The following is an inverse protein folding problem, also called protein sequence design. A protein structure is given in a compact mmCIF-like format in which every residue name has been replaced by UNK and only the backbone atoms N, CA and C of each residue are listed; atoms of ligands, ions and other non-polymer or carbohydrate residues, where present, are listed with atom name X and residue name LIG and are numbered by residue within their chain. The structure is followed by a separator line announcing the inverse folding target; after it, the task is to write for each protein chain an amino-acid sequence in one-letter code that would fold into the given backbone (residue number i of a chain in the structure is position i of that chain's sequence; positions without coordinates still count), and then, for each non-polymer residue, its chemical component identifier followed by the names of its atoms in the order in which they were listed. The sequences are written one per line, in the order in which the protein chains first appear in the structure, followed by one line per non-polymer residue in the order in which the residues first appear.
data_IF_303187575518
#
_entry.id   IF_303187575518
#
_cell.length_a   1.000
_cell.length_b   1.000
_cell.length_c   1.000
_cell.angle_alpha   90.00
_cell.angle_beta   90.00
_cell.angle_gamma   90.00
#
_symmetry.space_group_name_H-M   'P 1'
#
loop_
_entity.id
_entity.type
_entity.pdbx_description
1 polymer ?
#
# COMPACT_ATOMS: atom_id res chain seq x y z
N UNK A 1 -20.32 4.37 -33.11
CA UNK A 1 -19.98 3.36 -32.48
C UNK A 1 -19.35 2.14 -32.63
N UNK A 2 -20.03 1.44 -33.57
CA UNK A 2 -19.01 0.14 -34.39
C UNK A 2 -17.43 1.36 -35.38
N UNK A 3 -18.13 2.34 -36.03
CA UNK A 3 -16.81 3.09 -37.07
C UNK A 3 -15.17 3.66 -36.05
N UNK A 4 -15.68 4.15 -35.04
CA UNK A 4 -15.02 4.73 -33.78
C UNK A 4 -14.14 3.62 -33.58
N UNK A 5 -14.71 2.74 -32.77
CA UNK A 5 -14.39 1.29 -31.97
C UNK A 5 -12.92 0.99 -33.34
N UNK A 6 -13.88 0.80 -34.06
CA UNK A 6 -13.03 0.03 -35.32
C UNK A 6 -11.91 1.14 -36.07
N UNK A 7 -11.75 2.38 -35.84
CA UNK A 7 -10.54 2.87 -36.00
C UNK A 7 -9.60 3.33 -34.70
N UNK A 8 -10.01 3.32 -33.84
CA UNK A 8 -9.82 3.25 -32.63
C UNK A 8 -8.31 1.76 -32.44
N UNK A 9 -8.73 0.81 -32.72
CA UNK A 9 -8.33 -1.08 -32.54
C UNK A 9 -7.26 -0.87 -33.66
N UNK A 10 -7.62 -0.39 -35.13
CA UNK A 10 -6.87 0.00 -36.08
C UNK A 10 -5.49 0.98 -35.34
N UNK A 11 -5.58 2.03 -34.74
CA UNK A 11 -4.60 2.97 -34.67
C UNK A 11 -3.76 2.28 -33.05
N UNK A 12 -4.68 1.49 -32.49
CA UNK A 12 -3.66 1.07 -31.18
C UNK A 12 -2.67 -0.18 -31.78
N UNK A 13 -3.19 -0.98 -32.91
CA UNK A 13 -2.16 -2.17 -33.65
C UNK A 13 -1.38 -1.73 -34.44
N UNK A 14 -1.59 -0.59 -34.64
CA UNK A 14 -0.06 0.47 -35.30
C UNK A 14 0.75 0.74 -34.54
N UNK A 15 0.62 1.87 -33.66
CA UNK A 15 1.70 1.98 -32.42
C UNK A 15 2.06 0.81 -31.31
N UNK A 16 1.51 -0.40 -31.23
CA UNK A 16 1.94 -1.59 -31.09
C UNK A 16 3.03 -2.10 -32.01
N UNK A 17 2.77 -2.42 -33.17
CA UNK A 17 3.63 -2.69 -34.28
C UNK A 17 4.69 -1.54 -34.35
N UNK A 18 4.54 -0.59 -34.24
CA UNK A 18 6.17 0.51 -34.19
C UNK A 18 6.58 0.02 -32.62
N UNK A 19 6.39 -0.62 -31.92
CA UNK A 19 6.97 -0.30 -30.27
C UNK A 19 7.59 -2.01 -30.38
N UNK A 20 7.03 -2.80 -31.41
CA UNK A 20 7.35 -4.47 -30.97
C UNK A 20 8.82 -4.96 -31.20
N UNK A 21 9.52 -3.95 -32.35
CA UNK A 21 10.50 -3.86 -32.67
C UNK A 21 11.64 -3.22 -31.58
N UNK A 22 11.17 -2.18 -30.79
CA UNK A 22 12.45 -1.89 -30.30
C UNK A 22 12.10 -2.26 -28.50
N UNK A 23 11.93 -3.04 -28.02
CA UNK A 23 11.60 -4.02 -26.75
C UNK A 23 11.62 -5.34 -26.84
N UNK A 24 12.38 -5.56 -25.50
CA UNK A 24 12.11 -7.36 -25.46
C UNK A 24 11.04 -8.10 -25.10
N UNK A 25 10.20 -7.19 -24.06
CA UNK A 25 9.13 -7.39 -23.63
C UNK A 25 7.63 -7.64 -24.62
N UNK A 26 6.64 -7.87 -24.50
CA UNK A 26 5.37 -7.70 -24.97
C UNK A 26 4.51 -6.54 -24.89
N UNK A 27 3.71 -6.28 -26.21
CA UNK A 27 3.28 -5.39 -25.93
C UNK A 27 1.66 -6.29 -26.85
N UNK A 28 0.47 -5.51 -25.88
CA UNK A 28 -0.66 -5.82 -25.49
C UNK A 28 -1.68 -4.97 -26.37
N UNK A 29 -2.46 -5.04 -27.30
CA UNK A 29 -3.97 -4.08 -27.33
C UNK A 29 -4.95 -4.88 -27.02
N UNK A 30 -6.35 -3.74 -27.37
CA UNK A 30 -7.47 -4.75 -27.26
C UNK A 30 -7.75 -5.40 -28.35
N UNK A 31 -7.54 -7.08 -28.24
CA UNK A 31 -7.87 -8.10 -28.85
C UNK A 31 -6.87 -9.11 -28.80
N UNK A 32 -5.56 -8.66 -28.64
CA UNK A 32 -4.77 -9.34 -28.13
C UNK A 32 -4.79 -10.76 -27.28
N UNK A 33 -4.64 -12.25 -26.98
CA UNK A 33 -4.64 -12.90 -25.93
C UNK A 33 -3.72 -12.07 -25.01
N UNK A 34 -4.53 -12.45 -23.56
CA UNK A 34 -4.12 -11.94 -22.69
C UNK A 34 -4.45 -10.29 -22.63
N UNK A 35 -4.90 -9.72 -22.83
CA UNK A 35 -5.21 -8.23 -22.90
C UNK A 35 -5.81 -8.20 -21.66
N UNK A 36 -7.00 -9.05 -21.15
CA UNK A 36 -8.02 -8.43 -20.37
C UNK A 36 -7.68 -9.12 -19.13
N UNK A 37 -6.63 -9.79 -19.22
CA UNK A 37 -6.13 -10.52 -17.82
C UNK A 37 -4.89 -9.44 -17.66
N UNK A 38 -4.29 -8.96 -18.95
CA UNK A 38 -3.14 -8.09 -17.85
C UNK A 38 -3.68 -6.64 -17.55
N UNK A 39 -5.01 -6.31 -18.16
CA UNK A 39 -5.52 -4.54 -17.47
C UNK A 39 -6.69 -5.00 -16.08
N UNK A 40 -6.57 -6.42 -15.71
CA UNK A 40 -6.77 -6.90 -14.34
C UNK A 40 -6.26 -6.00 -13.27
N UNK A 41 -6.72 -5.32 -12.33
CA UNK A 41 -6.36 -4.99 -10.66
C UNK A 41 -6.78 -5.41 -9.93
N UNK A 42 -6.08 -5.30 -8.66
CA UNK A 42 -7.00 -5.52 -7.31
C UNK A 42 -8.54 -5.34 -7.01
N UNK A 43 -8.20 -3.87 -7.33
CA UNK A 43 -9.56 -3.19 -7.27
C UNK A 43 -10.65 -3.30 -8.32
N UNK A 44 -11.65 -4.32 -8.04
CA UNK A 44 -12.82 -4.66 -9.44
C UNK A 44 -13.96 -3.27 -9.81
N UNK A 45 -13.46 -2.62 -8.95
CA UNK A 45 -14.50 -0.99 -9.17
C UNK A 45 -13.58 -0.67 -10.29
N UNK A 46 -12.11 -0.99 -10.82
CA UNK A 46 -11.64 -0.21 -11.94
C UNK A 46 -11.39 -1.14 -12.88
N UNK A 47 -12.24 -0.51 -14.38
CA UNK A 47 -12.01 -1.28 -15.29
C UNK A 47 -12.09 -0.51 -16.92
N UNK A 48 -10.70 0.01 -16.61
CA UNK A 48 -9.64 0.54 -17.57
C UNK A 48 -8.82 0.07 -18.48
N UNK A 49 -9.21 0.45 -20.10
CA UNK A 49 -8.97 0.06 -21.30
C UNK A 49 -7.65 0.55 -21.77
N UNK A 50 -6.52 0.47 -21.61
CA UNK A 50 -5.36 1.23 -22.38
C UNK A 50 -4.96 0.87 -23.66
N UNK A 51 -5.23 1.63 -24.80
CA UNK A 51 -4.59 1.55 -26.06
C UNK A 51 -4.05 0.62 -26.14
N UNK A 52 -2.40 0.82 -25.30
CA UNK A 52 -1.47 -0.45 -25.04
C UNK A 52 -1.13 -0.91 -23.34
N UNK A 53 -0.55 -2.11 -23.60
CA UNK A 53 -0.11 -2.46 -22.19
C UNK A 53 1.62 -2.87 -22.15
N UNK A 54 2.41 -2.13 -22.08
CA UNK A 54 3.94 -2.87 -22.49
C UNK A 54 4.26 -3.59 -21.28
N UNK A 55 4.37 -5.19 -21.69
CA UNK A 55 4.78 -6.03 -20.23
C UNK A 55 6.43 -5.92 -20.25
N UNK A 56 7.46 -4.94 -19.81
CA UNK A 56 8.64 -4.91 -19.76
C UNK A 56 9.23 -5.75 -19.32
N UNK A 57 10.29 -6.73 -19.86
CA UNK A 57 11.21 -7.35 -19.86
C UNK A 57 12.60 -7.18 -19.24
N UNK A 58 12.88 -6.11 -18.91
CA UNK A 58 13.92 -5.24 -17.83
C UNK A 58 13.03 -3.85 -18.31
N UNK A 59 14.41 -3.04 -17.74
CA UNK A 59 14.46 -1.40 -17.94
C UNK A 59 14.85 -0.93 -19.13
N UNK A 60 15.44 -1.72 -19.89
CA UNK A 60 15.18 -0.90 -21.16
C UNK A 60 14.13 -0.75 -22.52
N UNK A 61 13.30 -1.59 -21.68
CA UNK A 61 11.56 -1.17 -22.21
C UNK A 61 11.38 -0.08 -21.80
N UNK A 62 11.47 0.24 -20.71
CA UNK A 62 10.73 1.77 -20.65
C UNK A 62 10.86 3.28 -21.39
N UNK A 63 11.90 3.29 -21.98
CA UNK A 63 12.76 4.47 -22.28
C UNK A 63 11.56 4.38 -23.85
N UNK A 64 11.51 3.31 -24.96
CA UNK A 64 10.95 3.22 -25.81
C UNK A 64 9.58 3.79 -25.61
N UNK A 65 8.81 3.09 -24.38
CA UNK A 65 7.48 3.12 -24.24
C UNK A 65 7.42 4.73 -23.88
N UNK A 66 7.94 5.36 -23.22
CA UNK A 66 7.92 7.04 -22.56
C UNK A 66 7.96 7.69 -24.15
N UNK A 67 8.80 7.54 -25.07
CA UNK A 67 8.85 8.18 -26.10
C UNK A 67 8.01 7.92 -26.62
N UNK A 68 7.33 6.58 -27.72
CA UNK A 68 6.43 6.12 -28.15
C UNK A 68 5.33 6.93 -27.46
N UNK A 69 4.83 7.16 -26.07
CA UNK A 69 4.05 7.82 -25.70
C UNK A 69 3.62 9.46 -25.76
N UNK A 70 5.23 10.46 -25.44
CA UNK A 70 5.39 11.05 -25.61
C UNK A 70 5.03 11.80 -27.11
N UNK A 71 5.61 11.12 -28.14
CA UNK A 71 4.84 11.61 -29.62
C UNK A 71 3.51 11.40 -29.86
N UNK A 72 2.95 10.36 -29.53
CA UNK A 72 1.43 10.48 -29.68
C UNK A 72 0.76 10.64 -28.83
N UNK A 73 0.93 11.93 -27.36
CA UNK A 73 0.54 12.48 -26.93
C UNK A 73 -0.34 11.61 -25.69
N UNK A 74 0.28 10.39 -25.81
CA UNK A 74 -0.65 9.20 -24.83
C UNK A 74 -0.91 8.96 -23.05
N UNK A 75 -1.79 9.29 -22.93
CA UNK A 75 -1.55 8.95 -20.93
C UNK A 75 -0.57 7.40 -20.87
N UNK A 76 0.15 8.02 -19.91
CA UNK A 76 1.29 7.34 -19.20
C UNK A 76 0.67 6.78 -17.76
N UNK A 77 0.31 5.24 -17.34
CA UNK A 77 0.05 4.70 -16.48
C UNK A 77 1.34 4.02 -16.04
N UNK A 78 1.41 3.46 -14.86
CA UNK A 78 2.65 2.41 -14.47
C UNK A 78 1.96 1.86 -13.40
N UNK A 79 2.32 0.54 -14.02
CA UNK A 79 1.37 -1.04 -12.96
C UNK A 79 2.91 -1.68 -12.45
N UNK A 80 3.32 -1.76 -11.04
CA UNK A 80 3.62 -3.03 -10.58
C UNK A 80 2.33 -4.02 -10.17
N UNK A 81 2.23 -3.99 -9.12
CA UNK A 81 1.09 -5.04 -8.77
C UNK A 81 0.11 -5.10 -8.92
N UNK A 82 -0.21 -3.15 -9.27
CA UNK A 82 -2.22 -3.44 -9.76
C UNK A 82 -2.80 -2.85 -8.24
N UNK A 83 -2.60 -3.00 -6.80
CA UNK A 83 -2.78 -2.46 -5.33
C UNK A 83 -3.24 -1.25 -5.71
N UNK A 84 -3.25 -0.04 -6.94
CA UNK A 84 -3.70 1.25 -6.41
C UNK A 84 -5.07 1.25 -5.97
N UNK A 85 -5.54 2.16 -5.13
CA UNK A 85 -6.75 2.07 -4.56
C UNK A 85 -7.84 2.98 -5.72
N UNK A 86 -7.22 3.69 -5.96
CA UNK A 86 -7.50 4.65 -6.84
C UNK A 86 -7.69 4.68 -8.62
N UNK A 87 -6.86 3.41 -8.60
CA UNK A 87 -6.82 2.92 -10.07
C UNK A 87 -5.72 3.79 -11.09
N UNK A 88 -4.88 4.54 -10.44
CA UNK A 88 -3.90 4.69 -11.07
C UNK A 88 -2.90 4.36 -11.78
N UNK A 89 -2.54 2.83 -11.74
CA UNK A 89 -2.28 1.62 -12.36
C UNK A 89 -2.48 1.34 -13.55
N UNK A 90 -3.34 1.82 -14.04
CA UNK A 90 -4.28 1.48 -15.48
C UNK A 90 -4.60 3.25 -16.08
N UNK A 91 -4.54 3.29 -17.56
CA UNK A 91 -5.56 4.84 -18.36
C UNK A 91 -6.30 4.32 -18.58
N UNK A 92 -7.44 4.94 -19.67
CA UNK A 92 -8.37 4.64 -20.37
C UNK A 92 -7.35 5.02 -22.15
N UNK A 93 -7.51 4.57 -23.00
CA UNK A 93 -7.01 5.19 -24.34
C UNK A 93 -5.29 5.65 -24.22
N UNK A 94 -4.65 5.08 -23.12
CA UNK A 94 -3.33 5.39 -22.99
C UNK A 94 -2.25 4.77 -23.19
N UNK A 95 -0.82 4.53 -22.15
CA UNK A 95 -0.46 3.59 -22.52
C UNK A 95 0.10 3.05 -21.18
N UNK A 96 0.00 1.60 -20.86
CA UNK A 96 0.28 1.49 -19.46
C UNK A 96 1.63 0.86 -19.47
N UNK A 97 3.02 1.15 -18.71
CA UNK A 97 3.66 0.74 -18.60
C UNK A 97 3.92 -0.40 -17.20
N UNK A 98 3.66 -1.63 -17.76
CA UNK A 98 3.66 -3.27 -16.36
C UNK A 98 4.36 -3.94 -16.54
N UNK A 99 5.09 -4.10 -15.47
CA UNK A 99 6.05 -4.33 -14.92
C UNK A 99 6.05 -5.76 -14.08
N UNK A 100 4.66 -6.47 -14.26
CA UNK A 100 4.53 -8.08 -13.74
C UNK A 100 5.56 -9.21 -14.40
N UNK A 101 6.00 -8.92 -15.04
CA UNK A 101 7.05 -9.81 -15.23
C UNK A 101 8.46 -9.27 -15.03
N UNK A 102 9.22 -8.11 -14.23
CA UNK A 102 10.27 -7.72 -13.65
C UNK A 102 10.11 -8.04 -12.07
N UNK A 103 10.20 -9.50 -11.64
CA UNK A 103 9.69 -9.63 -10.35
C UNK A 103 11.25 -9.82 -9.38
N UNK A 104 12.13 -9.67 -9.78
CA UNK A 104 13.36 -10.33 -9.69
C UNK A 104 13.31 -9.82 -8.26
N UNK A 105 14.29 -10.52 -7.07
CA UNK A 105 14.57 -10.11 -5.79
C UNK A 105 15.84 -10.64 -5.58
N UNK A 106 16.75 -9.99 -5.34
CA UNK A 106 18.10 -10.16 -5.25
C UNK A 106 18.71 -9.68 -3.84
N UNK A 107 19.39 -10.41 -3.03
CA UNK A 107 19.60 -10.55 -1.63
C UNK A 107 21.09 -10.78 -1.57
N UNK A 108 21.62 -9.12 -0.75
CA UNK A 108 23.24 -9.60 -0.30
C UNK A 108 23.36 -9.64 1.00
N UNK A 109 23.25 -10.35 1.73
CA UNK A 109 23.32 -10.99 3.10
C UNK A 109 24.48 -10.02 3.54
N UNK A 110 25.49 -9.98 2.91
CA UNK A 110 26.73 -9.64 3.87
C UNK A 110 26.75 -8.13 3.80
N UNK A 111 26.17 -7.88 3.07
CA UNK A 111 25.90 -5.73 3.36
C UNK A 111 24.65 -5.88 4.08
N UNK A 112 23.59 -6.73 3.82
CA UNK A 112 22.38 -6.81 4.76
C UNK A 112 21.04 -5.39 3.60
N UNK A 113 21.20 -5.75 2.19
CA UNK A 113 21.01 -5.26 1.12
C UNK A 113 19.78 -6.34 0.63
N UNK A 114 19.01 -5.77 -0.31
CA UNK A 114 17.72 -6.19 -0.77
C UNK A 114 18.13 -5.75 -1.81
N UNK A 115 18.00 -5.93 -3.64
CA UNK A 115 17.58 -5.76 -4.84
C UNK A 115 16.72 -6.07 -5.47
N UNK A 116 15.62 -5.40 -5.83
CA UNK A 116 14.11 -5.75 -6.03
C UNK A 116 13.53 -4.81 -7.29
N UNK A 117 13.41 -5.58 -7.89
CA UNK A 117 12.51 -5.00 -9.15
C UNK A 117 11.01 -4.55 -9.13
N UNK A 118 10.13 -3.53 -10.20
CA UNK A 118 9.14 -2.90 -9.40
C UNK A 118 8.43 -3.81 -9.43
N UNK A 119 8.06 -4.81 -10.16
CA UNK A 119 7.11 -5.52 -10.30
C UNK A 119 6.73 -6.73 -9.21
N UNK A 120 7.65 -6.96 -8.55
CA UNK A 120 7.99 -7.47 -7.36
C UNK A 120 6.37 -7.38 -5.97
N UNK A 121 6.18 -8.35 -5.96
CA UNK A 121 5.25 -8.38 -4.57
C UNK A 121 6.41 -8.38 -3.13
N UNK A 122 5.33 -7.95 -2.09
CA UNK A 122 5.70 -8.18 -0.91
C UNK A 122 6.34 -9.75 -0.70
N UNK A 123 5.16 -10.62 -1.05
CA UNK A 123 5.62 -12.02 -0.80
C UNK A 123 7.03 -12.71 -1.49
N UNK A 124 7.26 -11.75 -2.69
CA UNK A 124 8.78 -12.49 -3.26
C UNK A 124 9.71 -11.76 -2.53
N UNK A 125 9.52 -10.86 -1.72
CA UNK A 125 11.30 -10.05 -0.85
C UNK A 125 10.64 -10.65 0.11
N UNK A 126 9.36 -11.19 0.91
CA UNK A 126 9.99 -11.29 1.98
C UNK A 126 10.52 -13.38 1.85
N UNK A 127 9.78 -14.11 1.31
CA UNK A 127 10.44 -15.21 0.64
C UNK A 127 11.98 -15.50 0.43
N UNK A 128 12.56 -13.92 -0.37
CA UNK A 128 13.83 -14.03 -0.80
C UNK A 128 14.57 -13.48 0.57
N UNK A 129 14.35 -12.73 1.20
CA UNK A 129 14.87 -12.14 2.45
C UNK A 129 15.01 -12.75 3.64
N UNK A 130 14.14 -13.93 4.15
CA UNK A 130 14.00 -14.51 5.05
C UNK A 130 14.86 -16.05 4.68
N UNK A 131 15.06 -16.30 4.00
CA UNK A 131 16.07 -17.58 3.54
C UNK A 131 17.50 -16.94 4.35
N UNK A 132 17.88 -15.26 4.34
CA UNK A 132 18.63 -15.31 4.90
C UNK A 132 18.52 -14.91 6.73
N UNK A 133 17.35 -14.89 7.19
CA UNK A 133 16.87 -14.30 8.37
C UNK A 133 17.00 -13.03 8.14
N UNK A 134 16.78 -12.55 7.37
CA UNK A 134 16.54 -10.92 7.41
C UNK A 134 15.11 -10.32 6.86
N UNK A 135 14.44 -9.08 7.23
CA UNK A 135 13.86 -8.51 6.45
C UNK A 135 13.58 -7.14 6.53
N UNK A 136 12.55 -6.34 5.71
CA UNK A 136 12.50 -4.69 5.84
C UNK A 136 11.27 -4.80 6.03
N UNK A 137 10.93 -3.58 6.53
CA UNK A 137 9.38 -3.26 7.00
C UNK A 137 8.62 -3.04 5.68
N UNK A 138 7.75 -4.00 5.18
CA UNK A 138 6.75 -3.81 4.19
C UNK A 138 5.49 -3.71 4.61
N UNK A 139 4.24 -3.78 4.19
CA UNK A 139 3.02 -4.27 4.55
C UNK A 139 2.35 -5.86 4.74
N UNK A 140 0.77 -5.82 5.05
CA UNK A 140 0.76 -6.67 5.24
C UNK A 140 -0.17 -7.74 4.95
N UNK A 141 -0.17 -7.09 3.15
CA UNK A 141 -0.85 -8.11 2.14
C UNK A 141 0.10 -8.72 1.22
N UNK A 142 0.51 -9.92 0.97
CA UNK A 142 1.52 -10.28 0.33
C UNK A 142 1.46 -9.99 -0.67
N UNK A 143 0.30 -9.90 -1.18
CA UNK A 143 0.33 -9.30 -3.13
C UNK A 143 0.34 -8.26 -3.43
N UNK A 144 0.62 -7.33 -2.42
CA UNK A 144 0.87 -5.62 -2.64
C UNK A 144 2.40 -5.87 -3.50
N UNK A 145 2.17 -5.05 -4.44
CA UNK A 145 3.59 -4.58 -4.69
C UNK A 145 4.46 -3.70 -4.59
N UNK A 146 5.69 -4.13 -4.14
CA UNK A 146 6.64 -3.01 -3.49
C UNK A 146 6.73 -1.93 -3.85
N UNK A 147 6.82 -1.36 -5.09
CA UNK A 147 6.91 0.13 -5.69
C UNK A 147 5.76 0.80 -5.21
N UNK A 148 4.83 0.67 -5.37
CA UNK A 148 3.71 1.80 -5.37
C UNK A 148 3.67 1.84 -4.07
N UNK A 149 4.01 0.66 -3.07
CA UNK A 149 4.09 0.54 -1.73
C UNK A 149 5.30 1.43 -1.20
N UNK A 150 5.84 1.57 -1.57
CA UNK A 150 7.17 1.98 -1.13
C UNK A 150 7.30 3.87 -1.31
N UNK A 151 7.25 4.02 -2.46
CA UNK A 151 6.96 5.08 -2.97
C UNK A 151 5.82 6.15 -2.78
N UNK A 152 4.69 5.67 -2.09
CA UNK A 152 3.74 6.21 -0.89
C UNK A 152 4.24 6.13 0.94
N UNK A 153 5.11 5.63 0.82
CA UNK A 153 5.25 5.13 2.42
C UNK A 153 5.65 3.99 2.51
N UNK A 154 4.79 2.89 2.91
CA UNK A 154 4.22 1.38 3.17
C UNK A 154 4.80 1.57 5.12
N UNK A 155 3.62 0.92 5.26
CA UNK A 155 4.11 0.40 7.26
C UNK A 155 3.08 -1.40 7.56
N UNK A 156 3.86 -1.56 7.80
CA UNK A 156 3.61 -2.97 8.33
C UNK A 156 3.80 -3.55 9.90
N UNK A 157 3.98 -4.73 9.92
CA UNK A 157 4.52 -5.64 11.77
C UNK A 157 5.91 -4.34 12.11
N UNK A 158 7.04 -4.44 11.08
CA UNK A 158 7.97 -4.16 11.39
C UNK A 158 7.89 -2.11 11.67
N UNK A 159 6.93 -1.35 11.25
CA UNK A 159 7.34 -0.01 11.14
C UNK A 159 7.56 0.47 12.51
N UNK A 160 7.17 -0.23 13.99
CA UNK A 160 7.53 0.65 15.07
C UNK A 160 9.02 0.01 15.33
N UNK A 161 9.30 -0.62 15.29
CA UNK A 161 11.12 -1.33 15.18
C UNK A 161 11.78 -0.29 14.27
N UNK A 162 11.79 -0.35 12.98
CA UNK A 162 12.45 -0.16 11.93
C UNK A 162 12.64 1.27 11.19
N UNK A 163 11.14 1.87 11.45
CA UNK A 163 10.66 2.89 10.30
C UNK A 163 9.21 2.01 9.85
N UNK A 164 9.19 3.21 8.70
CA UNK A 164 8.46 3.17 7.32
C UNK A 164 9.00 2.32 6.22
N UNK A 165 8.59 1.42 5.07
CA UNK A 165 9.21 0.85 3.94
C UNK A 165 10.41 1.97 3.15
N UNK A 166 9.92 3.35 3.05
CA UNK A 166 10.75 4.36 2.41
C UNK A 166 11.85 4.74 3.20
N UNK A 167 11.93 4.72 4.43
CA UNK A 167 13.06 5.20 5.95
C UNK A 167 14.06 4.24 5.42
N UNK A 168 13.84 2.86 5.04
CA UNK A 168 14.98 1.68 4.19
C UNK A 168 15.31 1.49 2.95
N UNK A 169 14.61 3.05 2.29
CA UNK A 169 15.44 2.95 0.73
C UNK A 169 16.75 2.95 1.03
N UNK A 170 17.74 2.55 0.28
CA UNK A 170 18.89 3.04 0.25
C UNK A 170 19.22 4.50 -1.14
N UNK A 171 18.69 3.11 -2.27
CA UNK A 171 19.14 3.83 -3.67
C UNK A 171 17.70 2.90 -4.74
N UNK A 172 17.63 4.40 -5.77
CA UNK A 172 16.59 3.41 -6.65
C UNK A 172 17.33 3.83 -8.53
N UNK A 173 17.16 3.19 -8.86
CA UNK A 173 17.36 3.23 -10.51
C UNK A 173 16.17 3.55 -11.23
N UNK A 174 16.09 4.49 -12.01
CA UNK A 174 14.69 5.24 -12.33
C UNK A 174 14.76 5.76 -14.11
N UNK A 175 14.14 5.66 -14.58
CA UNK A 175 13.78 6.25 -16.21
C UNK A 175 12.78 7.73 -15.86
N UNK A 176 13.89 8.74 -16.04
CA UNK A 176 13.09 10.00 -16.29
C UNK A 176 12.06 10.63 -17.34
N UNK A 177 11.50 11.44 -17.81
CA UNK A 177 10.87 11.90 -18.07
C UNK A 177 10.90 11.95 -20.14
N UNK A 178 12.52 11.70 -20.04
CA UNK A 178 13.34 12.26 -21.46
C UNK A 178 13.91 10.83 -21.47
N UNK A 179 13.65 9.70 -20.99
CA UNK A 179 13.79 8.48 -21.18
C UNK A 179 15.47 8.01 -20.65
N UNK A 180 15.66 9.12 -19.52
CA UNK A 180 17.29 8.75 -19.07
C UNK A 180 17.24 7.74 -17.86
N UNK A 181 18.34 6.89 -18.50
CA UNK A 181 18.45 6.35 -16.85
C UNK A 181 19.43 7.12 -15.46
N UNK A 182 19.19 7.20 -14.44
CA UNK A 182 19.41 8.05 -13.51
C UNK A 182 19.54 6.96 -12.47
N UNK A 183 20.39 7.13 -11.31
CA UNK A 183 20.36 6.36 -10.29
C UNK A 183 20.23 7.66 -8.75
N UNK A 184 19.50 7.58 -8.02
CA UNK A 184 18.81 8.72 -6.92
C UNK A 184 19.29 7.77 -5.85
N UNK A 185 20.04 8.50 -4.89
CA UNK A 185 20.29 8.11 -3.52
C UNK A 185 20.96 9.64 -2.51
N UNK A 186 21.41 9.47 -1.35
CA UNK A 186 21.39 10.05 -0.50
C UNK A 186 22.65 10.93 -0.92
N UNK A 187 23.43 10.62 -1.73
CA UNK A 187 24.33 11.29 -2.90
C UNK A 187 24.90 11.07 -4.11
N UNK A 188 23.46 11.20 -4.78
CA UNK A 188 23.47 10.80 -6.12
C UNK A 188 21.94 11.29 -6.22
N UNK A 189 21.65 12.56 -7.00
CA UNK A 189 20.48 12.78 -7.45
C UNK A 189 19.85 13.15 -5.89
N UNK A 190 20.31 13.81 -4.95
CA UNK A 190 19.81 13.22 -3.54
C UNK A 190 18.50 14.01 -3.68
N UNK A 191 17.87 15.14 -4.53
CA UNK A 191 17.09 16.21 -4.27
C UNK A 191 15.79 15.04 -5.21
N UNK A 192 16.07 13.94 -5.71
CA UNK A 192 14.76 13.35 -6.37
C UNK A 192 14.93 12.49 -5.65
N UNK A 193 15.68 11.95 -4.66
CA UNK A 193 15.91 10.57 -3.67
C UNK A 193 15.10 11.38 -2.43
N UNK A 194 14.74 12.54 -2.33
CA UNK A 194 14.16 13.20 -1.33
C UNK A 194 12.36 13.10 -1.50
N UNK A 195 12.82 13.30 -2.69
CA UNK A 195 10.85 13.35 -3.52
C UNK A 195 10.36 12.03 -3.67
N UNK A 196 11.09 11.40 -4.01
CA UNK A 196 10.64 9.85 -4.09
C UNK A 196 9.65 8.99 -3.06
N UNK A 197 11.01 9.46 -2.01
CA UNK A 197 10.05 8.68 -0.65
C UNK A 197 9.00 9.62 0.26
N UNK A 198 8.61 9.34 -0.60
CA UNK A 198 6.63 9.35 -0.42
C UNK A 198 5.93 10.84 -1.26
N UNK A 199 6.57 11.00 -2.00
CA UNK A 199 6.48 11.52 -3.28
C UNK A 199 5.37 10.59 -4.22
N UNK A 200 5.50 9.70 -4.20
CA UNK A 200 4.78 8.41 -5.62
C UNK A 200 5.91 8.78 -6.96
N UNK A 201 5.26 8.15 -7.88
CA UNK A 201 5.55 8.00 -9.03
C UNK A 201 5.37 9.17 -10.25
N UNK A 202 5.27 10.72 -9.31
CA UNK A 202 5.46 12.19 -9.97
C UNK A 202 6.61 11.84 -10.49
N UNK A 203 7.85 11.60 -10.23
CA UNK A 203 9.32 11.78 -11.46
C UNK A 203 10.22 10.98 -12.39
N UNK A 204 9.44 10.18 -12.16
CA UNK A 204 9.87 9.03 -13.27
C UNK A 204 9.50 7.91 -13.22
N UNK A 205 10.00 6.59 -13.62
CA UNK A 205 9.49 5.28 -13.73
C UNK A 205 10.79 4.56 -12.62
N UNK A 206 10.13 4.10 -11.86
CA UNK A 206 11.58 3.17 -10.99
C UNK A 206 11.45 1.93 -11.47
N UNK A 207 12.88 1.40 -11.67
CA UNK A 207 13.11 0.31 -12.54
C UNK A 207 13.75 -0.92 -11.14
N UNK A 208 14.08 -0.43 -10.26
CA UNK A 208 15.10 -0.92 -9.17
C UNK A 208 15.08 -0.54 -7.70
N UNK A 209 14.94 -0.42 -6.85
CA UNK A 209 14.64 -0.78 -5.53
C UNK A 209 16.02 -1.28 -4.97
N UNK A 210 16.75 0.03 -3.99
CA UNK A 210 17.99 -0.72 -2.97
C UNK A 210 17.42 -0.93 -1.73
N UNK A 211 17.08 -1.82 -0.85
CA UNK A 211 16.74 -1.51 0.46
C UNK A 211 17.57 -2.04 1.91
N UNK A 212 17.57 -1.42 2.74
CA UNK A 212 18.56 -2.02 4.12
C UNK A 212 17.39 -2.98 4.69
N UNK A 213 18.21 -4.23 5.00
CA UNK A 213 17.68 -5.50 5.73
C UNK A 213 18.07 -5.17 6.87
N UNK A 214 17.23 -6.03 8.20
CA UNK A 214 17.52 -6.26 9.24
C UNK A 214 17.05 -7.76 9.80
N UNK A 215 18.08 -8.37 10.97
CA UNK A 215 17.87 -9.33 11.28
C UNK A 215 16.21 -9.86 12.21
N UNK A 216 15.32 -10.87 11.37
CA UNK A 216 14.20 -10.95 11.56
C UNK A 216 14.11 -12.57 11.77
N UNK A 217 13.27 -12.84 12.54
CA UNK A 217 13.01 -14.21 12.15
C UNK A 217 13.92 -15.14 12.12
N UNK A 218 13.68 -16.78 11.73
CA UNK A 218 12.92 -17.15 10.61
C UNK A 218 11.14 -17.01 11.34
N UNK A 219 11.25 -17.31 12.76
CA UNK A 219 9.85 -17.40 13.17
C UNK A 219 9.76 -16.21 14.38
N UNK A 220 8.64 -16.20 14.57
CA UNK A 220 8.46 -14.69 15.32
C UNK A 220 6.70 -15.02 16.24
N UNK A 221 6.58 -14.30 17.27
CA UNK A 221 5.64 -14.68 18.06
C UNK A 221 4.28 -13.67 17.67
N UNK A 222 3.10 -14.43 16.98
CA UNK A 222 2.34 -13.60 16.61
C UNK A 222 0.70 -14.34 16.75
N UNK A 223 -0.42 -13.79 16.43
CA UNK A 223 -1.59 -14.30 16.25
C UNK A 223 -2.75 -13.14 16.53
N UNK A 224 -3.99 -13.69 16.33
CA UNK A 224 -4.91 -13.17 17.01
C UNK A 224 -6.11 -13.31 18.44
N UNK A 225 -6.06 -12.05 19.00
CA UNK A 225 -7.32 -11.92 19.85
C UNK A 225 -8.32 -11.87 19.60
N UNK A 226 -9.51 -12.42 19.62
CA UNK A 226 -11.07 -11.80 19.31
C UNK A 226 -11.89 -11.45 20.61
N UNK A 227 -11.94 -10.56 20.58
CA UNK A 227 -13.03 -10.08 21.70
C UNK A 227 -14.39 -9.85 21.36
N UNK A 228 -15.85 -9.81 21.96
CA UNK A 228 -17.48 -9.53 21.75
C UNK A 228 -16.98 -7.95 21.58
N UNK A 229 -17.79 -7.71 20.74
CA UNK A 229 -17.96 -5.75 20.15
C UNK A 229 -19.02 -5.20 21.01
N UNK A 230 -19.40 -5.55 22.02
CA UNK A 230 -20.29 -5.49 23.02
C UNK A 230 -19.15 -4.61 24.11
N UNK A 231 -18.02 -5.07 24.06
CA UNK A 231 -16.64 -4.60 24.93
C UNK A 231 -15.77 -3.57 24.17
N UNK A 232 -15.99 -3.18 22.94
CA UNK A 232 -15.27 -2.34 22.09
C UNK A 232 -14.86 -1.39 22.46
N UNK A 233 -15.55 -0.73 23.44
CA UNK A 233 -15.25 0.69 24.10
C UNK A 233 -14.03 0.53 25.19
N UNK A 234 -14.20 -0.22 26.44
CA UNK A 234 -13.49 -1.08 27.26
C UNK A 234 -12.00 -1.20 26.56
N UNK A 235 -12.16 -2.49 25.70
CA UNK A 235 -10.87 -2.81 24.88
C UNK A 235 -10.05 -1.61 24.41
N UNK A 236 -10.40 -0.65 23.60
CA UNK A 236 -10.10 0.28 22.68
C UNK A 236 -9.52 1.42 23.69
N UNK A 237 -9.81 1.50 24.35
CA UNK A 237 -9.53 2.80 26.18
C UNK A 237 -8.12 2.06 26.57
N UNK A 238 -8.65 0.43 27.06
CA UNK A 238 -7.30 -0.07 27.41
C UNK A 238 -6.30 -0.38 26.71
N UNK A 239 -6.15 -0.36 25.02
CA UNK A 239 -5.74 -0.37 23.77
C UNK A 239 -4.42 0.40 23.96
N UNK A 240 -5.52 2.15 23.81
CA UNK A 240 -4.72 3.06 23.33
C UNK A 240 -3.44 3.34 24.61
N UNK A 241 -3.95 3.41 26.13
CA UNK A 241 -2.94 3.09 27.26
C UNK A 241 -1.35 2.42 26.76
N UNK A 242 -2.30 1.48 26.47
CA UNK A 242 -1.15 0.07 26.73
C UNK A 242 -0.20 0.58 25.64
N UNK A 243 -0.52 1.06 24.11
CA UNK A 243 0.72 0.93 23.54
C UNK A 243 1.85 2.11 23.55
N UNK A 244 1.19 2.69 24.29
CA UNK A 244 1.99 4.11 24.86
C UNK A 244 3.54 3.71 25.71
N UNK A 245 2.87 2.41 26.44
CA UNK A 245 4.50 2.29 26.49
C UNK A 245 4.94 0.77 26.45
N UNK A 246 4.44 0.12 25.30
CA UNK A 246 4.93 -1.13 24.83
C UNK A 246 6.24 -1.15 23.94
N UNK A 247 6.62 -2.27 24.02
CA UNK A 247 7.91 -2.11 23.16
C UNK A 247 7.65 -1.86 21.97
N UNK A 248 9.05 -1.77 21.37
CA UNK A 248 8.43 -1.00 19.98
C UNK A 248 8.74 -3.06 18.56
N UNK A 249 9.45 -3.57 19.45
CA UNK A 249 9.33 -5.27 18.88
C UNK A 249 7.66 -5.89 19.04
N UNK A 250 7.18 -5.03 19.82
CA UNK A 250 5.78 -5.30 20.27
C UNK A 250 4.55 -4.85 19.34
N UNK A 251 3.92 -5.11 17.91
CA UNK A 251 3.49 -4.32 17.17
C UNK A 251 1.72 -4.52 17.43
N UNK A 252 0.83 -4.05 18.03
CA UNK A 252 -1.09 -4.20 18.04
C UNK A 252 -1.78 -3.72 17.83
N UNK A 253 -2.03 -4.04 15.99
CA UNK A 253 -3.29 -3.16 15.74
C UNK A 253 -4.60 -3.27 16.29
N UNK A 254 -5.62 -3.00 15.69
CA UNK A 254 -6.71 -2.80 16.08
C UNK A 254 -7.76 -2.88 14.58
N UNK A 255 -8.30 -4.41 14.14
CA UNK A 255 -9.53 -4.23 13.59
C UNK A 255 -11.20 -4.73 14.04
N UNK A 256 -12.14 -3.97 13.47
CA UNK A 256 -13.59 -3.82 13.75
C UNK A 256 -14.19 -4.28 12.43
N UNK A 257 -14.44 -5.52 12.69
CA UNK A 257 -15.22 -6.27 11.75
C UNK A 257 -16.22 -7.42 11.75
N UNK A 258 -16.58 -8.06 10.83
CA UNK A 258 -17.51 -9.63 10.87
C UNK A 258 -16.28 -10.30 11.23
N UNK A 259 -16.84 -11.26 12.53
CA UNK A 259 -16.05 -12.59 12.40
C UNK A 259 -16.23 -13.46 11.31
N UNK A 260 -15.19 -13.69 11.00
CA UNK A 260 -15.00 -14.65 9.75
C UNK A 260 -14.92 -16.23 10.27
N UNK A 261 -15.54 -17.46 9.64
CA UNK A 261 -15.92 -18.46 10.76
C UNK A 261 -14.61 -19.37 10.79
N UNK A 262 -13.07 -18.63 11.99
CA UNK A 262 -12.39 -18.79 12.31
C UNK A 262 -12.64 -20.53 13.17
N UNK A 263 -11.60 -21.46 13.04
CA UNK A 263 -11.78 -22.73 13.68
C UNK A 263 -11.44 -22.95 15.44
N UNK A 264 -10.79 -21.58 15.66
CA UNK A 264 -10.81 -21.16 17.30
C UNK A 264 -12.05 -20.18 18.04
N UNK A 265 -13.02 -19.98 16.71
CA UNK A 265 -14.08 -19.15 17.57
C UNK A 265 -14.93 -20.00 17.60
N UNK A 266 -16.25 -19.87 18.26
CA UNK A 266 -17.42 -20.50 18.42
C UNK A 266 -18.21 -20.10 17.64
N UNK A 267 -19.29 -21.16 16.75
CA UNK A 267 -19.88 -20.94 16.00
C UNK A 267 -20.98 -19.48 15.95
N UNK A 268 -21.72 -19.35 17.13
CA UNK A 268 -22.13 -18.40 17.77
C UNK A 268 -21.48 -17.10 17.36
N UNK A 269 -20.18 -17.34 17.51
CA UNK A 269 -19.47 -15.72 16.72
C UNK A 269 -19.40 -15.49 15.59
N UNK A 270 -19.64 -16.91 14.38
CA UNK A 270 -19.59 -16.01 13.27
C UNK A 270 -20.22 -15.38 12.20
N UNK A 271 -19.93 -14.11 11.83
CA UNK A 271 -20.92 -12.87 11.06
C UNK A 271 -20.96 -11.82 12.15
N UNK A 272 -20.64 -12.04 13.34
CA UNK A 272 -21.29 -11.08 14.43
C UNK A 272 -19.75 -10.17 14.03
N UNK A 273 -20.78 -8.95 14.69
CA UNK A 273 -18.99 -7.81 14.76
C UNK A 273 -18.42 -7.98 16.12
N UNK A 274 -17.33 -7.87 15.99
CA UNK A 274 -16.05 -8.60 16.88
C UNK A 274 -15.10 -7.50 16.83
N UNK A 275 -14.26 -7.17 17.87
CA UNK A 275 -12.62 -6.29 17.80
C UNK A 275 -11.87 -7.45 17.88
N UNK A 276 -10.74 -7.55 16.49
CA UNK A 276 -10.02 -8.41 16.70
C UNK A 276 -8.53 -7.58 16.80
N UNK A 277 -7.50 -7.94 18.14
CA UNK A 277 -6.55 -7.86 17.87
C UNK A 277 -5.48 -8.52 17.24
N UNK A 278 -4.70 -8.09 16.20
CA UNK A 278 -3.63 -8.43 15.38
C UNK A 278 -2.25 -8.25 16.08
N UNK A 279 -1.84 -9.48 16.54
CA UNK A 279 -0.52 -8.91 17.75
C UNK A 279 0.98 -10.12 16.69
N UNK A 280 1.87 -8.93 16.87
CA UNK A 280 3.00 -9.39 16.49
C UNK A 280 4.42 -8.79 17.20
N UNK A 281 5.09 -10.00 17.71
CA UNK A 281 6.29 -9.69 18.27
C UNK A 281 7.42 -10.36 17.85
N UNK A 282 8.56 -9.30 17.43
CA UNK A 282 9.99 -10.16 16.69
C UNK A 282 10.54 -10.07 17.98
N UNK A 283 10.68 -10.02 19.01
CA UNK A 283 11.74 -9.84 20.07
C UNK A 283 11.62 -11.47 20.62
N UNK A 284 12.49 -11.61 21.70
CA UNK A 284 12.30 -13.07 22.07
C UNK A 284 11.13 -13.96 22.52
N UNK A 285 11.11 -15.37 22.11
CA UNK A 285 9.39 -15.85 21.80
C UNK A 285 9.22 -15.96 23.86
N UNK A 286 10.68 -16.45 24.54
CA UNK A 286 9.94 -16.52 25.94
C UNK A 286 9.35 -15.50 26.71
N UNK A 287 9.69 -13.86 26.10
CA UNK A 287 9.22 -12.47 26.74
C UNK A 287 8.11 -12.30 26.37
N UNK A 288 7.25 -13.12 24.82
CA UNK A 288 5.86 -12.74 24.35
C UNK A 288 4.71 -12.91 25.22
N UNK A 289 4.88 -13.84 26.12
CA UNK A 289 3.42 -14.21 26.58
C UNK A 289 3.18 -13.56 28.63
N UNK A 290 4.43 -12.75 28.49
CA UNK A 290 4.79 -11.66 29.38
C UNK A 290 3.88 -10.57 29.02
N UNK A 291 4.49 -10.03 27.97
CA UNK A 291 4.17 -8.42 27.81
C UNK A 291 2.48 -8.91 26.86
N UNK A 292 2.22 -10.05 26.37
CA UNK A 292 0.53 -9.77 25.78
C UNK A 292 -0.43 -10.14 27.01
N UNK A 293 0.21 -10.66 28.23
CA UNK A 293 -0.86 -11.19 29.12
C UNK A 293 -2.03 -9.78 29.58
N UNK A 294 -1.42 -8.52 29.70
CA UNK A 294 -2.13 -7.46 30.17
C UNK A 294 -3.06 -7.61 28.79
N UNK A 295 -2.59 -7.61 27.85
CA UNK A 295 -3.54 -7.36 26.24
C UNK A 295 -4.70 -8.57 26.45
N UNK A 296 -4.82 -9.50 27.01
CA UNK A 296 -5.57 -10.26 27.01
C UNK A 296 -6.76 -9.86 28.46
N UNK A 297 -6.02 -9.53 29.21
CA UNK A 297 -6.84 -8.95 30.44
C UNK A 297 -7.85 -7.44 29.88
N UNK A 298 -7.51 -6.82 28.46
CA UNK A 298 -8.51 -5.63 27.68
C UNK A 298 -10.42 -6.13 27.61
N UNK A 299 -10.45 -7.47 27.84
CA UNK A 299 -11.70 -7.94 28.50
C UNK A 299 -11.60 -9.29 28.00
N UNK A 300 -13.18 -9.87 27.78
CA UNK A 300 -13.48 -11.27 27.93
C UNK A 300 -12.98 -11.93 26.51
N UNK A 301 -12.14 -12.27 25.91
CA UNK A 301 -12.45 -12.70 24.53
C UNK A 301 -13.17 -13.54 24.39
N UNK A 302 -13.35 -13.90 22.95
CA UNK A 302 -14.39 -15.00 22.66
C UNK A 302 -13.12 -16.31 22.11
N UNK A 303 -11.88 -15.97 22.08
CA UNK A 303 -10.84 -17.14 21.61
C UNK A 303 -9.79 -16.42 21.20
N UNK A 304 -8.52 -16.77 21.12
CA UNK A 304 -7.18 -16.30 20.83
C UNK A 304 -6.74 -17.34 19.70
N UNK A 305 -5.66 -17.26 19.17
CA UNK A 305 -4.83 -18.11 18.30
C UNK A 305 -3.34 -17.14 18.31
N UNK A 306 -2.70 -17.53 19.32
CA UNK A 306 -1.36 -16.56 19.42
C UNK A 306 -0.13 -17.80 19.42
N UNK A 307 0.62 -18.04 18.32
CA UNK A 307 2.09 -18.37 19.22
C UNK A 307 2.97 -18.06 18.46
N UNK A 308 4.25 -18.92 18.43
CA UNK A 308 5.77 -19.22 17.33
C UNK A 308 5.05 -19.14 16.31
N UNK A 309 5.44 -19.10 14.98
CA UNK A 309 5.07 -19.21 13.56
C UNK A 309 6.18 -18.26 12.65
N UNK A 310 6.34 -19.37 11.46
CA UNK A 310 7.30 -18.50 10.42
C UNK A 310 6.58 -16.85 10.34
N UNK A 311 7.33 -16.03 10.35
CA UNK A 311 6.98 -14.69 9.58
C UNK A 311 6.78 -14.74 8.20
N UNK A 312 6.69 -15.61 7.48
CA UNK A 312 6.09 -15.07 5.58
C UNK A 312 4.63 -15.40 6.27
N UNK A 313 4.73 -17.13 7.12
CA UNK A 313 3.18 -17.20 7.36
C UNK A 313 2.27 -16.37 7.96
N UNK A 314 2.45 -15.72 8.71
CA UNK A 314 2.30 -13.79 9.57
C UNK A 314 1.82 -13.16 8.33
N UNK A 315 3.23 -12.65 7.38
CA UNK A 315 2.65 -11.64 5.78
C UNK A 315 1.99 -12.14 5.45
N UNK A 316 1.18 -13.30 4.97
CA UNK A 316 0.45 -14.16 4.70
C UNK A 316 -0.87 -14.92 5.34
N UNK A 317 -1.17 -14.09 6.11
CA UNK A 317 -2.24 -14.10 7.19
C UNK A 317 -3.65 -13.79 7.08
N UNK A 318 -3.65 -12.50 6.38
CA UNK A 318 -4.70 -11.71 5.96
C UNK A 318 -5.31 -11.68 4.61
N UNK A 319 -4.35 -12.48 3.43
CA UNK A 319 -4.52 -12.86 2.12
C UNK A 319 -5.84 -13.55 1.76
N UNK A 320 -6.02 -14.12 2.75
CA UNK A 320 -7.37 -15.00 2.16
C UNK A 320 -8.69 -13.79 2.17
N UNK A 321 -8.49 -12.43 3.18
CA UNK A 321 -9.85 -11.48 3.24
C UNK A 321 -9.40 -10.63 1.93
N UNK A 322 -8.08 -10.20 1.79
CA UNK A 322 -8.09 -9.36 0.97
C UNK A 322 -7.70 -9.86 -1.10
N UNK A 323 -8.49 -10.92 -1.35
CA UNK A 323 -8.19 -11.14 -2.43
C UNK A 323 -8.82 -10.39 -3.41
N UNK A 324 -7.62 -10.32 -4.94
CA UNK A 324 -8.18 -9.49 -6.00
C UNK A 324 -9.61 -10.05 -6.50
N UNK A 325 -10.42 -9.26 -6.66
CA UNK A 325 -11.91 -9.38 -7.67
C UNK A 325 -12.81 -8.69 -7.19
N UNK A 326 -12.73 -8.09 -5.81
CA UNK A 326 -13.78 -7.26 -4.92
C UNK A 326 -14.07 -5.87 -4.85
N UNK A 327 -14.76 -5.30 -5.01
CA UNK A 327 -15.08 -3.69 -5.31
C UNK A 327 -14.44 -2.88 -3.93
N UNK A 328 -13.57 -2.40 -3.95
CA UNK A 328 -13.18 -1.70 -2.74
C UNK A 328 -13.01 -0.45 -3.00
N UNK A 329 -13.75 0.53 -1.70
CA UNK A 329 -13.20 2.02 -1.56
C UNK A 329 -12.95 2.43 -0.13
N UNK A 330 -12.47 2.95 -0.28
CA UNK A 330 -11.48 3.43 0.89
C UNK A 330 -11.15 4.60 1.19
N UNK A 331 -11.51 5.26 2.47
CA UNK A 331 -11.11 6.65 3.29
C UNK A 331 -9.79 6.32 3.92
N UNK A 332 -9.39 7.41 4.68
CA UNK A 332 -7.91 7.14 5.55
C UNK A 332 -7.78 8.39 6.56
N UNK A 333 -7.72 8.03 7.56
CA UNK A 333 -6.87 9.27 8.81
C UNK A 333 -5.72 9.01 9.59
N UNK A 334 -5.05 9.82 9.63
CA UNK A 334 -4.09 9.88 10.52
C UNK A 334 -4.07 10.15 11.91
N UNK A 335 -3.99 9.84 12.99
CA UNK A 335 -4.03 10.39 14.87
C UNK A 335 -2.72 10.13 15.26
N UNK A 336 -2.79 11.41 15.65
CA UNK A 336 -1.30 11.29 16.89
C UNK A 336 -1.90 10.93 18.22
N UNK A 337 -3.16 10.56 18.31
CA UNK A 337 -3.83 10.41 19.67
C UNK A 337 -5.21 9.65 19.09
N UNK A 338 -5.43 8.60 19.91
CA UNK A 338 -7.05 7.82 19.73
C UNK A 338 -8.24 8.61 20.75
N UNK A 339 -8.48 9.84 20.64
CA UNK A 339 -9.18 10.49 21.75
C UNK A 339 -10.80 9.67 21.57
N UNK A 340 -11.46 10.49 22.81
CA UNK A 340 -12.61 9.58 23.13
C UNK A 340 -13.85 9.59 21.73
N UNK A 341 -13.66 10.69 21.36
CA UNK A 341 -14.82 11.35 20.25
C UNK A 341 -14.40 9.83 18.98
N UNK A 342 -13.05 9.97 19.07
CA UNK A 342 -12.33 9.32 18.02
C UNK A 342 -12.79 7.83 17.95
N UNK A 343 -13.29 7.27 19.10
CA UNK A 343 -12.96 5.77 19.51
C UNK A 343 -14.90 5.58 19.52
N UNK A 344 -15.69 6.88 19.73
CA UNK A 344 -16.94 6.72 19.91
C UNK A 344 -17.42 6.69 18.38
N UNK A 345 -16.80 7.36 17.38
CA UNK A 345 -17.06 7.30 15.76
C UNK A 345 -16.88 5.65 15.38
N UNK A 346 -16.00 5.36 15.49
CA UNK A 346 -15.09 3.89 15.11
C UNK A 346 -16.05 3.17 15.48
N UNK A 347 -16.29 2.78 16.65
CA UNK A 347 -17.44 1.94 17.32
C UNK A 347 -18.74 2.39 16.65
N UNK A 348 -19.27 3.15 16.32
CA UNK A 348 -20.89 3.24 15.20
C UNK A 348 -20.54 2.89 14.46
N UNK A 349 -19.45 3.03 13.82
CA UNK A 349 -19.67 3.11 12.15
C UNK A 349 -19.17 1.45 12.11
N UNK A 350 -18.55 0.66 13.10
CA UNK A 350 -18.17 -0.50 13.49
C UNK A 350 -19.78 -1.08 12.84
N UNK A 351 -20.47 -0.71 14.05
CA UNK A 351 -21.71 -1.62 14.73
C UNK A 351 -22.88 -1.37 12.90
N UNK A 352 -21.70 -0.56 12.22
CA UNK A 352 -22.87 -0.40 11.12
C UNK A 352 -22.52 -0.81 9.48
N UNK A 353 -21.54 -2.22 9.57
CA UNK A 353 -20.35 -2.59 8.42
C UNK A 353 -21.84 -2.72 7.30
N UNK A 354 -21.87 -1.97 6.42
CA UNK A 354 -22.65 -2.68 5.09
C UNK A 354 -22.35 -4.17 4.69
N UNK A 355 -20.86 -4.73 4.87
CA UNK A 355 -20.81 -5.79 4.08
C UNK A 355 -19.67 -6.66 4.77
N UNK A 356 -19.78 -8.08 5.08
CA UNK A 356 -19.14 -9.00 5.67
C UNK A 356 -17.53 -8.53 5.75
N UNK A 357 -17.66 -8.20 4.52
CA UNK A 357 -15.97 -8.24 4.13
C UNK A 357 -15.35 -6.62 4.66
N UNK A 358 -16.17 -5.40 4.96
CA UNK A 358 -16.02 -4.14 4.79
C UNK A 358 -15.34 -4.07 6.70
N UNK A 359 -14.42 -3.45 7.34
CA UNK A 359 -13.72 -3.34 7.89
C UNK A 359 -13.06 -1.98 8.79
N UNK A 360 -13.43 -1.47 9.49
CA UNK A 360 -11.91 -0.42 10.40
C UNK A 360 -10.82 -1.32 10.68
N UNK A 361 -10.07 -1.20 10.39
CA UNK A 361 -8.54 -0.60 11.21
C UNK A 361 -7.82 0.11 11.14
N UNK A 362 -7.44 -0.18 12.33
CA UNK A 362 -6.01 0.63 12.66
C UNK A 362 -5.02 0.36 13.48
N UNK A 363 -3.42 0.61 12.05
CA UNK A 363 -2.63 0.11 12.18
C UNK A 363 -1.75 1.66 13.31
N UNK A 364 -0.79 0.50 14.09
CA UNK A 364 0.07 1.44 15.06
C UNK A 364 1.48 1.33 14.38
N UNK A 365 1.88 2.86 13.97
CA UNK A 365 2.63 3.15 13.56
C UNK A 365 4.15 3.79 14.19
N UNK A 366 3.56 3.91 15.43
CA UNK A 366 4.25 5.01 16.51
C UNK A 366 5.36 3.78 16.86
N UNK A 367 6.74 5.20 17.06
CA UNK A 367 8.07 4.15 16.93
C UNK A 367 9.25 4.71 16.18
N UNK A 368 9.89 3.98 15.53
CA UNK A 368 11.42 4.14 14.96
C UNK A 368 10.72 5.44 13.72
N UNK A 369 9.68 4.96 12.92
CA UNK A 369 8.99 5.81 12.15
C UNK A 369 8.84 8.02 12.53
N UNK A 370 8.57 7.88 13.66
CA UNK A 370 8.44 9.32 14.53
C UNK A 370 9.61 9.90 15.07
N UNK A 371 10.98 9.30 14.82
CA UNK A 371 12.00 10.00 15.55
C UNK A 371 12.93 10.57 13.91
N UNK A 372 12.33 9.83 12.40
CA UNK A 372 12.26 11.44 11.35
C UNK A 372 12.17 12.20 11.55
N UNK A 373 12.61 13.38 11.05
CA UNK A 373 11.94 14.71 10.67
C UNK A 373 11.34 14.76 9.33
N UNK A 374 10.56 15.92 9.78
CA UNK A 374 8.92 15.53 8.71
C UNK A 374 9.74 15.96 7.10
N UNK A 375 10.66 16.91 7.45
CA UNK A 375 11.49 17.36 6.23
C UNK A 375 12.75 16.73 5.62
N UNK A 376 13.19 15.41 6.39
CA UNK A 376 14.02 14.62 5.88
C UNK A 376 13.48 13.90 4.73
N UNK A 377 12.09 13.70 4.14
CA UNK A 377 12.22 12.91 3.02
C UNK A 377 10.75 14.03 2.72
N UNK A 378 9.89 13.21 1.15
CA UNK A 378 8.93 13.85 1.23
C UNK A 378 7.42 13.47 2.20
N UNK A 379 7.84 12.07 2.33
CA UNK A 379 6.73 11.71 3.30
C UNK A 379 6.86 12.65 4.86
N UNK A 380 5.60 13.45 5.12
CA UNK A 380 5.80 14.61 6.17
C UNK A 380 5.33 14.04 7.53
N UNK A 381 4.56 13.17 7.37
CA UNK A 381 3.55 12.97 8.83
C UNK A 381 3.96 12.16 9.69
N UNK A 382 4.79 12.63 10.07
CA UNK A 382 5.72 12.07 11.31
C UNK A 382 5.40 12.09 12.45
N UNK A 383 4.61 12.71 13.01
CA UNK A 383 3.16 12.62 13.94
C UNK A 383 2.76 11.89 14.30
N UNK A 384 2.01 11.03 13.20
CA UNK A 384 1.24 10.04 13.31
C UNK A 384 1.59 9.01 14.33
N UNK A 385 1.04 8.17 14.75
CA UNK A 385 1.15 7.66 15.75
C UNK A 385 0.03 5.91 15.44
N UNK A 386 -1.10 6.61 14.60
CA UNK A 386 -1.83 5.59 13.90
C UNK A 386 -2.55 5.80 12.51
N UNK A 387 -2.63 4.76 11.33
CA UNK A 387 -3.16 4.91 10.38
C UNK A 387 -4.90 4.33 10.97
N UNK A 388 -5.33 4.95 10.24
CA UNK A 388 -6.92 4.66 10.44
C UNK A 388 -6.80 4.15 9.24
N UNK A 389 -7.83 3.05 8.25
CA UNK A 389 -8.49 2.67 7.11
C UNK A 389 -9.78 2.37 7.75
N UNK A 390 -10.90 3.37 6.80
CA UNK A 390 -11.85 3.22 6.15
C UNK A 390 -12.47 1.95 5.24
N UNK A 391 -12.10 0.66 5.55
CA UNK A 391 -12.19 -0.15 4.42
C UNK A 391 -13.37 -0.73 3.59
N UNK A 392 -13.86 -0.03 2.85
CA UNK A 392 -14.93 -0.58 2.40
C UNK A 392 -15.07 -1.62 1.16
N UNK A 393 -15.50 -2.92 1.22
CA UNK A 393 -14.94 -3.67 0.51
C UNK A 393 -16.46 -4.66 0.54
N UNK A 394 -16.83 -5.44 -0.62
CA UNK A 394 -18.03 -5.44 -1.12
C UNK A 394 -17.64 -6.41 -2.91
N UNK A 395 -18.78 -7.86 -2.76
CA UNK A 395 -18.65 -8.30 -4.50
C UNK A 395 -19.44 -7.62 -5.27
N UNK A 396 -20.93 -7.21 -5.27
CA UNK A 396 -21.58 -6.78 -6.29
C UNK A 396 -21.46 -5.12 -6.07
N UNK A 397 -21.60 -5.01 -7.39
CA UNK A 397 -22.18 -3.40 -8.40
C UNK A 397 -23.08 -2.88 -7.59
N UNK A 398 -23.97 -3.69 -7.18
CA UNK A 398 -25.40 -3.18 -6.54
C UNK A 398 -25.41 -2.43 -5.43
N UNK A 399 -24.19 -2.95 -4.32
CA UNK A 399 -24.05 -1.94 -3.10
C UNK A 399 -22.65 -1.08 -2.99
N UNK A 400 -22.50 -0.72 -4.12
CA UNK A 400 -21.49 0.07 -4.64
C UNK A 400 -21.84 1.76 -3.56
N UNK A 401 -23.26 2.04 -4.05
CA UNK A 401 -23.79 3.25 -2.83
C UNK A 401 -24.07 3.40 -1.81
N UNK A 402 -23.74 2.10 -0.96
CA UNK A 402 -23.95 1.57 -0.03
C UNK A 402 -22.66 1.73 1.12
N UNK A 403 -21.93 0.84 0.19
CA UNK A 403 -20.17 0.53 0.70
C UNK A 403 -20.03 2.07 0.93
N UNK A 404 -19.94 3.13 -0.38
CA UNK A 404 -19.20 3.93 -0.67
C UNK A 404 -19.95 5.72 0.29
N UNK A 405 -20.85 5.46 0.28
CA UNK A 405 -21.83 5.83 1.17
C UNK A 405 -21.47 6.11 3.12
N UNK A 406 -21.11 4.73 2.94
CA UNK A 406 -20.82 4.21 4.71
C UNK A 406 -19.45 4.67 4.89
N UNK A 407 -18.52 4.56 4.02
CA UNK A 407 -16.82 5.13 4.26
C UNK A 407 -17.03 6.38 3.90
N UNK A 408 -17.84 7.12 3.50
CA UNK A 408 -17.46 8.70 3.37
C UNK A 408 -18.24 8.99 4.46
N UNK A 409 -19.36 8.98 5.36
CA UNK A 409 -20.30 9.01 6.34
C UNK A 409 -19.29 8.76 7.53
N UNK A 410 -18.50 7.61 7.41
CA UNK A 410 -17.43 7.38 8.57
C UNK A 410 -16.25 8.46 8.50
N UNK A 411 -15.56 8.83 7.79
CA UNK A 411 -14.88 9.52 7.12
C UNK A 411 -14.94 10.99 7.71
N UNK A 412 -15.90 11.53 7.41
CA UNK A 412 -16.50 12.53 7.88
C UNK A 412 -16.70 12.61 9.17
N UNK A 413 -17.32 12.08 9.76
CA UNK A 413 -17.53 11.77 11.19
C UNK A 413 -16.17 11.97 12.20
N UNK A 414 -14.99 10.97 12.03
CA UNK A 414 -14.15 11.09 11.80
C UNK A 414 -13.13 11.94 12.22
N UNK A 415 -13.17 12.77 10.78
CA UNK A 415 -12.08 13.83 10.67
C UNK A 415 -11.90 14.87 11.74
N UNK A 416 -12.84 15.62 12.56
CA UNK A 416 -12.54 16.22 14.04
C UNK A 416 -11.54 15.86 14.69
N UNK A 417 -11.49 14.58 14.54
CA UNK A 417 -10.34 13.90 15.84
C UNK A 417 -8.91 13.44 14.95
N UNK A 418 -9.00 13.93 13.75
CA UNK A 418 -7.44 13.10 12.72
C UNK A 418 -6.55 14.54 13.14
N UNK A 419 -5.70 14.00 12.83
CA UNK A 419 -4.66 14.88 12.39
C UNK A 419 -4.23 15.46 10.91
N UNK A 420 -3.56 16.95 10.92
CA UNK A 420 -3.65 17.05 8.93
C UNK A 420 -2.94 15.93 8.50
N UNK A 421 -3.34 15.72 6.98
CA UNK A 421 -2.69 15.33 6.38
C UNK A 421 -3.04 13.71 5.73
N UNK A 422 -2.97 12.97 5.24
CA UNK A 422 -3.58 11.53 4.37
C UNK A 422 -2.30 10.91 3.89
N UNK A 423 -2.57 9.28 4.30
CA UNK A 423 -1.78 8.53 3.86
C UNK A 423 -1.96 8.66 2.33
N UNK A 424 -1.25 9.25 1.59
CA UNK A 424 -1.34 9.15 -0.10
C UNK A 424 -1.53 7.76 -0.42
N UNK A 425 -1.26 6.20 -0.24
CA UNK A 425 -1.37 5.17 -0.77
C UNK A 425 -2.89 4.72 -0.85
N UNK A 426 -3.76 6.09 0.24
CA UNK A 426 -4.80 4.95 0.60
C UNK A 426 -5.99 6.19 0.27
N UNK A 427 -5.86 7.56 -0.30
CA UNK A 427 -6.00 8.28 -1.16
C UNK A 427 -7.10 7.78 -2.34
N UNK A 428 -8.35 7.62 -2.46
CA UNK A 428 -9.12 7.98 -3.73
C UNK A 428 -8.90 8.70 -4.50
N UNK A 429 -9.50 8.13 -5.94
CA UNK A 429 -9.14 9.60 -7.44
C UNK A 429 -10.01 10.61 -7.14
N UNK A 430 -11.12 10.67 -6.30
CA UNK A 430 -12.12 12.30 -5.99
C UNK A 430 -11.38 13.07 -4.87
N UNK A 431 -10.03 12.70 -4.21
CA UNK A 431 -9.44 13.24 -3.28
C UNK A 431 -8.20 14.20 -3.82
N UNK A 432 -8.89 14.53 -5.19
CA UNK A 432 -7.25 15.37 -5.87
C UNK A 432 -6.72 16.90 -5.19
N UNK A 433 -8.32 17.15 -4.66
CA UNK A 433 -7.86 18.87 -3.69
C UNK A 433 -7.35 18.26 -2.49
N UNK A 434 -7.20 16.94 -1.90
CA UNK A 434 -6.24 16.72 -1.07
C UNK A 434 -4.61 16.84 -0.83
N UNK A 435 -4.17 16.30 -2.07
CA UNK A 435 -3.01 16.14 -2.17
C UNK A 435 -2.04 17.10 -1.81
N UNK A 436 -1.82 18.53 -1.73
CA UNK A 436 -1.24 19.33 -1.18
C UNK A 436 -1.02 19.20 0.22
N UNK A 437 -2.63 18.68 1.07
CA UNK A 437 -2.63 18.67 2.38
C UNK A 437 -1.60 17.60 2.98
N UNK A 438 -2.33 16.25 2.21
CA UNK A 438 -1.18 15.25 2.38
C UNK A 438 0.53 14.85 2.60
N UNK A 439 0.85 16.39 1.84
CA UNK A 439 2.08 16.62 1.49
C UNK A 439 2.64 17.68 2.50
N UNK A 440 1.43 18.51 3.02
CA UNK A 440 2.27 19.66 3.95
C UNK A 440 2.69 20.64 3.65
N UNK A 441 3.96 21.08 4.74
CA UNK A 441 4.92 21.66 4.59
C UNK A 441 6.35 21.45 3.54
N UNK A 442 5.62 20.17 3.13
CA UNK A 442 6.94 19.68 1.78
C UNK A 442 6.54 19.89 0.17
N UNK A 443 5.06 20.04 0.50
CA UNK A 443 4.40 20.51 -0.95
C UNK A 443 4.89 21.55 -2.26
N UNK A 444 5.48 22.38 -1.65
CA UNK A 444 6.49 23.41 -2.33
C UNK A 444 7.70 22.62 -3.13
N UNK A 445 8.66 22.41 -2.00
CA UNK A 445 9.22 21.70 -2.66
C UNK A 445 9.75 20.66 -3.26
N UNK A 446 8.55 19.98 -3.75
CA UNK A 446 8.19 18.75 -4.33
C UNK A 446 7.99 19.42 -5.88
N UNK A 447 7.01 20.54 -5.73
CA UNK A 447 6.74 21.16 -7.05
C UNK A 447 8.46 21.35 -7.74
N UNK A 448 8.99 21.99 -6.78
CA UNK A 448 10.27 22.53 -7.58
C UNK A 448 11.30 20.83 -7.91
N UNK A 449 11.40 19.77 -7.60
CA UNK A 449 11.56 18.99 -7.91
C UNK A 449 10.60 18.37 -8.93
N UNK A 450 9.40 18.49 -9.11
CA UNK A 450 8.84 17.98 -10.07
C UNK A 450 8.57 18.83 -11.30
N UNK A 451 9.41 20.59 -11.13
CA UNK A 451 9.37 20.56 -12.49
C UNK A 451 10.73 20.95 -13.41
N UNK A 452 11.72 20.13 -12.41
CA UNK A 452 13.06 19.90 -12.74
C UNK A 452 13.19 18.14 -13.22
N UNK A 453 12.14 17.31 -13.08
CA UNK A 453 12.22 16.25 -13.33
C UNK A 453 11.13 15.80 -14.49
N UNK A 454 10.23 16.53 -14.55
CA UNK A 454 8.89 16.12 -15.36
C UNK A 454 8.08 17.47 -15.28
N UNK A 455 8.80 18.38 -16.18
CA UNK A 455 7.60 19.49 -16.28
C UNK A 455 6.67 20.00 -17.22
N UNK A 456 6.73 18.64 -18.26
CA UNK A 456 6.02 18.73 -19.46
C UNK A 456 4.58 17.76 -17.82
N UNK A 457 4.32 17.08 -17.00
CA UNK A 457 3.61 16.71 -16.30
C UNK A 457 3.16 14.99 -16.65
N UNK A 458 4.25 14.85 -17.07
CA UNK A 458 4.15 13.36 -17.70
C UNK A 458 3.63 12.14 -17.03
N UNK A 459 4.11 12.06 -15.99
CA UNK A 459 3.91 11.19 -15.17
C UNK A 459 2.64 12.06 -13.60
N UNK A 460 1.15 11.85 -14.52
CA UNK A 460 0.18 12.74 -13.51
C UNK A 460 -0.83 11.82 -13.20
N UNK A 461 -0.24 10.17 -13.74
CA UNK A 461 -1.97 9.26 -12.76
C UNK A 461 -1.29 8.61 -11.43
N UNK A 462 -1.10 9.43 -10.28
CA UNK A 462 -1.08 9.74 -9.14
C UNK A 462 -1.33 10.70 -8.24
N UNK A 463 -0.97 10.33 -7.10
CA UNK A 463 -1.71 11.91 -6.46
C UNK A 463 -0.76 12.86 -6.87
N UNK A 464 -1.26 13.62 -7.89
CA UNK A 464 -0.43 14.50 -8.80
C UNK A 464 0.04 15.65 -8.50
N UNK A 465 1.46 15.70 -8.48
CA UNK A 465 2.20 17.04 -7.53
C UNK A 465 2.35 17.62 -9.58
N UNK A 466 1.87 18.96 -9.58
CA UNK A 466 1.55 19.34 -10.69
C UNK A 466 2.83 20.69 -10.58
N UNK A 467 4.06 20.45 -11.59
CA UNK A 467 5.26 21.14 -12.24
C UNK A 467 4.19 23.00 -11.80
#
# INVERSE_FOLDING_TARGET
MNKEIHIMTTQSSNLGKELKGMIKGSVLSAGDPGYDDARQIWNAMIDRRPALIVQCADADDVPPAIALARRHKLEISIRGAGHNIAGNALCDDGLTIDFSKMKNVRVDAGKRRAYVEPGATLADLDEATLGHGLATPVGINSTTGIAGLTLGGGFGWLTRQYGMTIDNLVSVDLITAEGRKIRASETENADLFWAIRGGGGNFGVVTSFEFQLFPVGPEIFAGLIVFPFSQAKQILNQYRQFVNSAPEELNIWVVLRKAPPLPFLPENVHGKEVVVLPVFYSGPAAEAEKLIAPVRAFGTPHGEHLGVQPYVAWQKAFDPLLTPGARNYWKSHNFTELADGALDSIIEFAGKLPSPQCEIFIGLIAGASNRIAPDAMAYGQRDAKFVLNVHGRWDEAKDDQKGIGWARDFFKASAPYASAGAYVNFMTAEEGDRVAAAYGANYDRLVQVKKRYDPDNIFHLNQNIKP
#
